data_IF_140837723279
#
_entry.id   IF_140837723279
#
_cell.length_a   1.000
_cell.length_b   1.000
_cell.length_c   1.000
_cell.angle_alpha   90.00
_cell.angle_beta   90.00
_cell.angle_gamma   90.00
#
_symmetry.space_group_name_H-M   'P 1'
#
loop_
_entity.id
_entity.type
_entity.pdbx_description
1 polymer ?
#
# COMPACT_ATOMS: atom_id res chain seq x y z
N UNK A 1 10.06 0.35 23.95
CA UNK A 1 9.90 -1.21 24.37
C UNK A 1 11.08 -1.69 23.11
N UNK A 2 12.13 -2.32 23.75
CA UNK A 2 13.07 -2.61 23.15
C UNK A 2 12.40 -4.14 21.88
N UNK A 3 12.52 -4.53 20.75
CA UNK A 3 12.05 -5.31 19.62
C UNK A 3 12.55 -6.70 20.14
N UNK A 4 10.84 -7.40 20.30
CA UNK A 4 11.14 -8.95 20.55
C UNK A 4 11.08 -9.87 19.22
N UNK A 5 12.85 -10.55 19.39
CA UNK A 5 12.92 -11.37 18.49
C UNK A 5 12.32 -12.66 18.41
N UNK A 6 11.79 -12.84 17.00
CA UNK A 6 11.25 -13.90 16.59
C UNK A 6 12.24 -14.87 15.55
N UNK A 7 11.82 -15.84 16.02
CA UNK A 7 13.01 -17.03 14.93
C UNK A 7 11.38 -17.75 14.29
N UNK A 8 11.44 -17.49 12.93
CA UNK A 8 10.24 -18.26 12.25
C UNK A 8 11.19 -19.97 12.43
N UNK A 9 10.11 -21.06 12.19
CA UNK A 9 10.75 -22.10 12.30
C UNK A 9 9.86 -22.65 11.25
N UNK A 10 10.57 -22.79 9.79
CA UNK A 10 9.60 -23.41 8.59
C UNK A 10 10.34 -24.65 8.25
N UNK A 11 9.54 -25.89 8.74
CA UNK A 11 9.83 -27.10 7.86
C UNK A 11 9.36 -27.95 6.67
N UNK A 12 9.98 -28.60 6.50
CA UNK A 12 9.54 -29.09 5.23
C UNK A 12 8.38 -29.24 4.33
N UNK A 13 7.15 -29.50 5.51
CA UNK A 13 5.84 -29.46 4.81
C UNK A 13 5.39 -28.37 4.90
N UNK A 14 5.36 -27.03 3.80
CA UNK A 14 4.20 -26.37 3.43
C UNK A 14 3.76 -25.41 4.05
N UNK A 15 3.36 -25.88 5.53
CA UNK A 15 3.39 -24.97 6.42
C UNK A 15 3.94 -23.85 7.22
N UNK A 16 3.88 -23.13 7.04
CA UNK A 16 4.43 -21.91 7.69
C UNK A 16 3.91 -21.59 9.54
N UNK A 17 4.83 -22.42 10.45
CA UNK A 17 4.46 -22.73 11.34
C UNK A 17 4.79 -22.01 12.58
N UNK A 18 4.49 -20.98 13.23
CA UNK A 18 5.88 -20.11 14.05
C UNK A 18 5.11 -20.40 15.50
N UNK A 19 6.46 -20.93 16.32
CA UNK A 19 6.76 -20.40 17.66
C UNK A 19 7.44 -19.29 18.19
N UNK A 20 6.92 -18.85 19.34
CA UNK A 20 7.91 -17.78 19.93
C UNK A 20 8.21 -18.20 21.06
N UNK A 21 9.97 -17.52 20.99
CA UNK A 21 10.46 -17.96 21.98
C UNK A 21 11.23 -16.27 22.55
N UNK A 22 10.75 -15.58 24.18
CA UNK A 22 10.65 -14.77 24.20
C UNK A 22 12.46 -15.16 24.77
N UNK A 23 13.55 -14.58 24.29
CA UNK A 23 15.26 -14.45 24.54
C UNK A 23 15.15 -13.71 25.96
N UNK A 24 14.83 -12.86 26.39
CA UNK A 24 14.65 -11.95 27.36
C UNK A 24 13.91 -12.89 28.63
N UNK A 25 13.31 -13.75 28.68
CA UNK A 25 12.60 -14.36 29.94
C UNK A 25 13.16 -15.80 29.77
N UNK A 26 13.77 -16.01 28.51
CA UNK A 26 14.18 -17.55 28.04
C UNK A 26 12.68 -18.69 28.07
N UNK A 27 11.80 -18.15 27.72
CA UNK A 27 11.15 -18.90 27.51
C UNK A 27 9.74 -19.00 26.28
N UNK A 28 9.61 -19.86 25.98
CA UNK A 28 8.16 -20.00 24.67
C UNK A 28 7.31 -19.66 24.88
N UNK A 29 6.84 -18.44 24.41
CA UNK A 29 5.90 -17.19 24.42
C UNK A 29 4.64 -17.91 23.74
N UNK A 30 4.99 -18.26 22.76
CA UNK A 30 3.99 -19.17 21.87
C UNK A 30 4.24 -20.85 20.92
N UNK A 31 3.47 -21.55 21.34
CA UNK A 31 4.41 -22.91 20.91
C UNK A 31 3.31 -23.20 19.19
N UNK A 32 4.24 -23.96 18.66
CA UNK A 32 4.03 -24.01 17.07
C UNK A 32 2.41 -23.83 16.69
N UNK A 33 1.86 -22.57 16.05
CA UNK A 33 0.69 -23.04 15.65
C UNK A 33 0.65 -22.04 13.72
N UNK A 34 -0.31 -22.88 13.25
CA UNK A 34 -0.91 -22.42 11.87
C UNK A 34 -0.86 -20.58 12.00
N UNK A 35 -0.27 -19.78 11.14
CA UNK A 35 -0.67 -18.47 10.90
C UNK A 35 -1.78 -18.57 9.65
N UNK A 36 -2.48 -18.45 9.77
CA UNK A 36 -2.99 -18.38 8.21
C UNK A 36 -2.97 -16.73 7.60
N UNK A 37 -2.71 -16.40 6.94
CA UNK A 37 -3.00 -15.47 6.22
C UNK A 37 -1.16 -15.07 6.13
N UNK A 38 0.11 -15.76 6.41
CA UNK A 38 1.04 -15.62 6.26
C UNK A 38 1.91 -16.61 5.56
N UNK A 39 1.93 -16.26 4.11
CA UNK A 39 3.18 -17.07 3.22
C UNK A 39 4.82 -17.04 3.05
N UNK A 40 5.55 -18.11 2.98
CA UNK A 40 7.04 -17.57 2.38
C UNK A 40 7.61 -16.09 1.53
N UNK A 41 6.42 -15.72 1.01
CA UNK A 41 6.61 -14.30 0.16
C UNK A 41 6.61 -13.80 1.21
N UNK A 42 5.88 -13.38 2.59
CA UNK A 42 5.68 -12.70 3.11
C UNK A 42 7.31 -12.51 4.19
N UNK A 43 8.39 -13.21 4.05
CA UNK A 43 9.16 -13.52 5.17
C UNK A 43 10.05 -13.18 4.49
N UNK A 44 10.41 -11.65 4.67
CA UNK A 44 11.84 -11.04 4.42
C UNK A 44 12.26 -10.02 5.17
N UNK A 45 13.57 -9.64 5.52
CA UNK A 45 14.34 -8.71 6.20
C UNK A 45 13.35 -7.34 6.19
N UNK A 46 13.00 -6.71 7.11
CA UNK A 46 12.21 -5.59 7.05
C UNK A 46 10.67 -5.59 6.66
N UNK A 47 10.27 -7.33 6.55
CA UNK A 47 8.76 -6.79 6.30
C UNK A 47 8.19 -7.03 8.01
N UNK A 48 6.66 -6.49 7.93
CA UNK A 48 6.17 -6.18 9.06
C UNK A 48 4.85 -7.56 8.85
N UNK A 49 4.61 -8.22 9.66
CA UNK A 49 3.87 -9.17 9.47
C UNK A 49 2.65 -9.15 10.79
N UNK A 50 2.04 -9.66 11.06
CA UNK A 50 0.88 -9.26 11.92
C UNK A 50 0.82 -10.67 12.58
N UNK A 51 0.94 -11.34 13.65
CA UNK A 51 0.63 -12.80 14.28
C UNK A 51 -0.17 -12.37 15.45
N UNK A 52 -1.32 -13.01 15.72
CA UNK A 52 -2.36 -12.81 16.59
C UNK A 52 -2.59 -11.50 17.10
N UNK A 53 -2.47 -10.53 16.27
CA UNK A 53 -2.84 -9.18 16.49
C UNK A 53 -1.68 -8.57 17.15
N UNK A 54 -0.43 -9.09 16.88
CA UNK A 54 1.12 -8.25 17.21
C UNK A 54 1.56 -8.00 16.20
N UNK A 55 2.15 -6.91 15.90
CA UNK A 55 2.86 -6.20 14.76
C UNK A 55 4.40 -6.51 14.84
N UNK A 56 4.97 -7.23 13.74
CA UNK A 56 6.73 -7.76 14.59
C UNK A 56 6.87 -7.36 13.18
N UNK A 57 8.62 -6.75 13.08
CA UNK A 57 9.20 -6.59 11.93
C UNK A 57 10.47 -7.71 11.76
N UNK A 58 10.34 -8.21 11.08
CA UNK A 58 11.51 -9.20 10.65
C UNK A 58 12.66 -8.20 10.44
N UNK A 59 13.97 -8.98 11.26
CA UNK A 59 14.73 -7.96 11.47
C UNK A 59 16.21 -8.77 11.10
N UNK A 60 16.17 -10.16 10.87
CA UNK A 60 17.40 -11.17 10.16
C UNK A 60 16.77 -12.47 10.28
N UNK A 61 17.19 -13.05 9.74
CA UNK A 61 17.45 -14.81 10.10
C UNK A 61 17.71 -15.28 10.93
N UNK A 62 17.34 -16.12 12.09
CA UNK A 62 18.24 -16.86 12.99
C UNK A 62 19.52 -17.35 12.56
N UNK A 63 19.36 -18.49 11.37
CA UNK A 63 19.94 -19.57 10.54
C UNK A 63 20.18 -19.59 9.17
N UNK A 64 21.94 -19.49 8.61
CA UNK A 64 21.92 -19.57 7.59
C UNK A 64 21.13 -20.27 6.83
N UNK A 65 20.93 -21.63 6.68
CA UNK A 65 19.39 -22.01 5.53
C UNK A 65 18.73 -21.16 5.52
N UNK A 66 18.25 -20.46 6.56
CA UNK A 66 16.89 -19.99 6.47
C UNK A 66 17.09 -18.56 5.65
N UNK A 67 18.23 -17.98 5.83
CA UNK A 67 18.94 -16.78 4.60
C UNK A 67 19.57 -17.40 4.05
N UNK A 68 19.68 -18.46 3.15
CA UNK A 68 20.12 -18.80 2.18
C UNK A 68 18.78 -18.52 0.88
N UNK A 69 17.71 -19.73 2.14
CA UNK A 69 16.59 -19.72 1.39
C UNK A 69 15.84 -18.46 1.26
N UNK A 70 15.68 -17.27 1.83
CA UNK A 70 14.72 -16.10 1.78
C UNK A 70 15.40 -15.14 2.11
N UNK A 71 16.53 -15.21 2.25
CA UNK A 71 17.50 -13.53 2.86
C UNK A 71 18.26 -12.83 1.13
N UNK A 72 18.10 -14.25 0.11
CA UNK A 72 18.91 -13.44 -1.62
C UNK A 72 17.81 -13.55 -2.28
N UNK A 73 16.41 -13.80 -2.38
CA UNK A 73 15.26 -13.85 -2.66
C UNK A 73 14.64 -12.65 -3.81
N UNK A 74 14.65 -11.53 -1.86
CA UNK A 74 13.38 -10.50 -2.04
C UNK A 74 14.41 -9.33 -2.00
N UNK A 75 14.11 -8.32 -2.86
CA UNK A 75 14.96 -7.24 -2.76
C UNK A 75 13.84 -5.88 -2.76
N UNK A 76 13.91 -5.02 -2.14
CA UNK A 76 13.18 -3.48 -2.18
C UNK A 76 13.60 -2.97 -2.99
N UNK A 77 13.01 -2.31 -3.78
CA UNK A 77 13.23 -0.68 -4.57
C UNK A 77 11.92 -0.07 -4.73
N UNK A 78 12.17 1.31 -4.84
CA UNK A 78 11.07 2.32 -4.49
C UNK A 78 10.39 2.69 -5.84
N UNK A 79 9.55 2.23 -6.46
CA UNK A 79 8.66 2.69 -7.21
C UNK A 79 7.40 4.59 -6.96
N UNK A 80 7.72 5.02 -7.84
CA UNK A 80 6.95 6.37 -7.98
C UNK A 80 5.72 6.54 -9.16
N UNK A 81 4.27 6.48 -8.88
CA UNK A 81 3.84 7.03 -10.31
C UNK A 81 3.83 8.55 -10.21
N UNK A 82 4.05 8.85 -11.34
CA UNK A 82 3.93 10.80 -11.86
C UNK A 82 2.86 11.37 -11.75
N UNK A 83 2.84 12.25 -11.52
CA UNK A 83 1.54 13.40 -12.04
C UNK A 83 1.03 12.88 -13.18
N UNK A 84 1.57 12.61 -13.98
CA UNK A 84 0.82 12.55 -15.72
C UNK A 84 -0.36 11.56 -15.94
N UNK A 85 0.01 10.36 -14.63
CA UNK A 85 -0.91 9.14 -14.34
C UNK A 85 -1.72 9.20 -13.32
N UNK A 86 -1.93 10.25 -12.65
CA UNK A 86 -3.05 10.23 -11.68
C UNK A 86 -4.48 9.93 -11.63
N UNK A 87 -4.78 9.58 -12.66
CA UNK A 87 -6.34 9.07 -13.32
C UNK A 87 -6.08 7.54 -13.48
N UNK A 88 -5.04 7.03 -13.65
CA UNK A 88 -4.44 5.02 -13.99
C UNK A 88 -3.64 4.80 -13.14
N UNK A 89 -4.00 5.41 -11.96
CA UNK A 89 -3.38 4.66 -10.90
C UNK A 89 -3.84 2.68 -10.68
N UNK A 90 -5.17 2.90 -10.77
CA UNK A 90 -5.59 1.46 -10.77
C UNK A 90 -5.09 0.27 -11.88
N UNK A 91 -4.69 0.96 -13.04
CA UNK A 91 -4.45 0.13 -14.55
C UNK A 91 -2.61 -0.22 -14.09
N UNK A 92 -1.98 0.85 -13.67
CA UNK A 92 0.14 0.35 -13.23
C UNK A 92 -0.29 -0.16 -12.04
N UNK A 93 -1.26 -0.35 -11.08
CA UNK A 93 -1.51 -1.34 -10.13
C UNK A 93 -1.69 -2.46 -9.76
N UNK A 94 -2.46 -2.73 -11.00
CA UNK A 94 -2.40 -4.15 -11.90
C UNK A 94 -1.46 -4.64 -12.54
N UNK A 95 -0.78 -3.77 -12.87
CA UNK A 95 0.30 -4.24 -13.69
C UNK A 95 1.17 -4.70 -12.55
N UNK A 96 1.95 -4.02 -11.81
CA UNK A 96 2.83 -4.09 -10.60
C UNK A 96 2.65 -5.56 -9.87
N UNK A 97 0.89 -5.54 -9.80
CA UNK A 97 1.03 -7.17 -9.19
C UNK A 97 1.08 -7.97 -10.12
N UNK A 98 0.18 -8.21 -11.27
CA UNK A 98 0.97 -8.80 -12.32
C UNK A 98 2.16 -9.10 -13.06
N UNK A 99 2.94 -8.53 -12.31
CA UNK A 99 4.45 -8.71 -12.46
C UNK A 99 4.82 -9.54 -10.79
N UNK A 100 4.00 -9.94 -10.23
CA UNK A 100 4.70 -10.66 -8.99
C UNK A 100 4.87 -9.59 -7.76
N UNK A 101 5.00 -8.44 -7.94
CA UNK A 101 5.63 -7.43 -7.20
C UNK A 101 4.29 -7.26 -5.92
N UNK A 102 4.76 -7.57 -4.80
CA UNK A 102 3.97 -6.94 -3.21
C UNK A 102 4.77 -5.47 -3.07
N UNK A 103 3.50 -4.77 -2.91
CA UNK A 103 3.29 -3.53 -2.55
C UNK A 103 3.52 -3.78 -0.68
N UNK A 104 4.63 -3.21 -0.17
CA UNK A 104 4.89 -3.03 1.41
C UNK A 104 4.38 -2.02 1.82
N UNK A 105 4.52 -0.60 1.24
CA UNK A 105 4.32 0.92 1.44
C UNK A 105 3.81 1.51 0.24
N UNK A 106 2.63 2.60 0.74
CA UNK A 106 2.29 3.15 -0.40
C UNK A 106 1.66 4.40 0.41
N UNK A 107 1.97 5.62 -0.36
CA UNK A 107 1.61 6.83 0.09
C UNK A 107 1.42 7.59 -1.39
N UNK A 108 0.05 8.66 -1.16
CA UNK A 108 -0.03 9.39 -1.99
C UNK A 108 0.50 10.80 -1.73
N UNK A 109 1.20 11.48 -2.12
CA UNK A 109 1.75 12.45 -1.53
C UNK A 109 1.67 13.69 -2.62
N UNK A 110 2.17 15.28 -2.27
CA UNK A 110 2.09 16.08 -2.66
C UNK A 110 3.71 16.99 -2.62
N UNK A 111 4.87 17.14 -3.64
CA UNK A 111 6.63 17.50 -3.53
C UNK A 111 6.09 18.88 -3.53
N UNK A 112 7.06 19.30 -2.67
CA UNK A 112 7.43 20.81 -2.30
C UNK A 112 8.36 20.41 -3.78
N UNK A 113 9.12 22.06 -3.90
CA UNK A 113 9.88 22.10 -4.68
C UNK A 113 11.44 21.76 -4.30
N UNK A 114 11.42 22.19 -2.84
CA UNK A 114 13.10 21.82 -2.27
C UNK A 114 12.82 20.11 -1.92
N UNK A 115 11.94 19.49 -2.04
CA UNK A 115 11.85 17.97 -1.95
C UNK A 115 12.01 17.40 -2.68
N UNK A 116 11.61 17.66 -4.34
CA UNK A 116 11.67 17.58 -5.91
C UNK A 116 13.22 17.59 -5.93
N UNK A 117 13.67 18.78 -5.82
CA UNK A 117 15.35 19.08 -5.63
C UNK A 117 16.12 17.97 -4.79
N UNK A 118 15.35 17.29 -3.59
CA UNK A 118 16.27 16.91 -3.22
C UNK A 118 16.08 15.82 -3.48
N UNK A 119 15.31 14.60 -3.93
CA UNK A 119 14.43 13.82 -4.37
C UNK A 119 15.66 13.68 -5.97
N UNK A 120 15.90 14.27 -6.85
CA UNK A 120 16.57 14.49 -7.90
C UNK A 120 17.93 15.64 -7.99
N UNK A 121 18.88 15.20 -6.71
CA UNK A 121 20.19 15.78 -6.52
C UNK A 121 20.99 15.06 -7.65
N UNK A 122 20.91 14.27 -7.42
CA UNK A 122 21.82 13.23 -8.46
C UNK A 122 21.77 13.81 -9.54
N UNK A 123 20.76 14.83 -10.32
CA UNK A 123 20.90 15.48 -11.33
C UNK A 123 20.86 16.92 -11.20
N UNK A 124 21.43 17.23 -10.70
CA UNK A 124 22.19 18.67 -9.82
C UNK A 124 22.84 19.55 -11.42
N UNK A 125 22.55 20.40 -11.97
CA UNK A 125 23.77 20.88 -12.85
C UNK A 125 23.16 20.66 -14.16
N UNK A 126 22.10 19.41 -14.45
CA UNK A 126 21.78 19.49 -15.39
C UNK A 126 20.73 20.00 -15.88
N UNK A 127 20.17 20.55 -17.29
CA UNK A 127 19.58 21.10 -18.28
C UNK A 127 18.21 21.11 -17.75
N UNK A 128 17.70 19.78 -17.91
CA UNK A 128 16.47 19.18 -17.72
C UNK A 128 16.07 19.79 -16.20
N UNK A 129 16.73 19.60 -15.12
CA UNK A 129 16.09 19.78 -13.77
C UNK A 129 15.07 20.40 -13.54
N UNK A 130 15.47 21.68 -13.59
CA UNK A 130 14.63 22.48 -13.25
C UNK A 130 12.75 22.53 -14.02
N UNK A 131 12.66 21.99 -15.22
CA UNK A 131 11.69 21.44 -15.80
C UNK A 131 11.06 20.27 -14.84
N UNK A 132 11.88 19.27 -14.79
CA UNK A 132 11.79 17.90 -14.00
C UNK A 132 11.21 18.39 -12.94
N UNK A 133 11.33 19.53 -12.12
CA UNK A 133 11.46 19.62 -10.76
C UNK A 133 9.78 20.28 -10.71
N UNK A 134 9.65 21.28 -11.76
CA UNK A 134 7.93 22.03 -11.83
C UNK A 134 6.89 20.91 -12.03
N UNK A 135 7.65 20.21 -12.95
CA UNK A 135 6.66 18.63 -13.57
C UNK A 135 6.24 17.91 -12.03
N UNK A 136 7.10 17.26 -11.30
CA UNK A 136 7.21 16.65 -10.24
C UNK A 136 6.25 17.48 -8.87
N UNK A 137 6.23 18.62 -8.98
CA UNK A 137 5.29 19.69 -8.35
C UNK A 137 3.93 20.02 -8.50
N UNK A 138 3.64 19.60 -10.07
CA UNK A 138 2.45 20.67 -10.64
C UNK A 138 1.11 19.31 -10.40
N UNK A 139 1.28 18.18 -9.74
CA UNK A 139 0.05 17.55 -9.03
C UNK A 139 0.65 16.16 -8.49
N UNK A 140 -0.55 15.28 -7.71
CA UNK A 140 0.37 14.21 -6.80
C UNK A 140 1.20 13.26 -7.31
N UNK A 141 2.00 12.55 -6.42
CA UNK A 141 3.04 11.29 -7.22
C UNK A 141 2.49 10.50 -6.09
N UNK A 142 2.38 9.16 -6.18
CA UNK A 142 2.13 7.66 -5.41
C UNK A 142 3.41 7.21 -5.15
N UNK A 143 4.07 7.27 -4.48
CA UNK A 143 5.23 6.37 -3.80
C UNK A 143 4.99 5.01 -3.27
N UNK A 144 5.93 4.30 -2.98
CA UNK A 144 5.91 2.97 -3.03
C UNK A 144 6.88 2.31 -2.96
N UNK A 145 7.07 1.37 -1.88
CA UNK A 145 8.08 0.36 -1.57
C UNK A 145 7.06 -0.78 -2.03
N UNK A 146 8.51 -1.26 -2.98
CA UNK A 146 8.23 -2.61 -3.70
C UNK A 146 9.08 -3.65 -3.52
N UNK A 147 8.43 -4.97 -3.74
CA UNK A 147 9.69 -6.15 -3.43
C UNK A 147 9.14 -7.04 -4.15
N UNK A 148 10.27 -7.69 -4.98
CA UNK A 148 10.38 -8.86 -5.71
C UNK A 148 11.39 -9.53 -5.51
N UNK A 149 11.62 -10.77 -5.95
CA UNK A 149 13.17 -11.48 -6.25
C UNK A 149 14.09 -10.45 -7.30
N UNK A 150 14.99 -10.14 -7.10
CA UNK A 150 15.68 -9.18 -7.78
C UNK A 150 15.13 -7.47 -8.45
N UNK A 151 14.30 -7.37 -7.34
CA UNK A 151 13.24 -6.03 -7.08
C UNK A 151 13.84 -4.81 -8.43
N UNK A 152 14.58 -4.55 -8.26
CA UNK A 152 15.63 -3.33 -8.26
C UNK A 152 15.86 -3.74 -9.63
N UNK A 153 16.26 -4.73 -10.40
CA UNK A 153 16.16 -5.16 -11.95
C UNK A 153 14.92 -5.52 -12.49
N UNK A 154 14.52 -5.99 -12.15
CA UNK A 154 12.92 -6.39 -12.24
C UNK A 154 11.72 -5.42 -12.26
N UNK A 155 11.68 -4.38 -11.41
CA UNK A 155 11.42 -3.31 -11.56
C UNK A 155 11.40 -2.38 -12.86
N UNK A 156 12.84 -2.13 -13.06
CA UNK A 156 13.44 -1.29 -14.08
C UNK A 156 12.90 -1.91 -15.70
N UNK A 157 12.80 -3.23 -15.59
CA UNK A 157 12.36 -4.09 -16.89
C UNK A 157 10.63 -3.82 -16.81
N UNK A 158 9.97 -4.08 -15.72
CA UNK A 158 8.89 -3.42 -15.64
C UNK A 158 8.02 -2.18 -16.03
N UNK A 159 8.76 -1.20 -15.98
CA UNK A 159 9.06 0.27 -16.49
C UNK A 159 9.07 0.66 -17.69
N UNK A 160 10.08 -0.14 -18.15
CA UNK A 160 10.88 -0.02 -19.69
C UNK A 160 11.67 1.22 -19.74
N UNK A 161 12.44 1.10 -20.57
CA UNK A 161 13.03 2.13 -21.16
C UNK A 161 12.58 3.55 -20.86
N UNK A 162 13.70 4.53 -20.35
CA UNK A 162 12.95 5.85 -19.75
C UNK A 162 12.35 7.04 -21.05
N UNK A 163 12.85 6.45 -22.19
CA UNK A 163 12.28 7.37 -22.98
C UNK A 163 11.12 6.20 -23.59
N UNK A 164 9.90 6.91 -23.62
CA UNK A 164 8.64 6.51 -23.59
C UNK A 164 8.55 6.16 -24.81
N UNK A 165 9.01 6.97 -26.34
CA UNK A 165 8.99 6.11 -27.65
C UNK A 165 9.90 4.77 -27.69
N UNK A 166 11.12 4.78 -27.17
CA UNK A 166 11.95 3.72 -27.23
C UNK A 166 11.03 2.51 -26.94
N UNK A 167 10.62 2.88 -25.39
CA UNK A 167 9.72 1.53 -24.77
C UNK A 167 8.79 1.08 -25.39
N UNK A 168 7.74 2.02 -26.19
CA UNK A 168 6.94 1.44 -27.67
C UNK A 168 7.60 0.35 -27.96
N UNK A 169 8.50 0.28 -28.61
CA UNK A 169 9.68 -0.72 -29.89
C UNK A 169 10.12 -1.58 -29.40
N UNK A 170 10.48 -1.51 -27.86
CA UNK A 170 12.15 -2.10 -27.48
C UNK A 170 10.86 -3.16 -26.21
N UNK A 171 10.03 -2.38 -25.33
CA UNK A 171 9.29 -3.08 -24.31
C UNK A 171 7.62 -2.30 -24.62
N UNK A 172 6.94 -3.15 -25.50
CA UNK A 172 5.35 -2.68 -25.65
C UNK A 172 4.61 -2.76 -24.65
N UNK A 173 5.06 -3.66 -23.36
CA UNK A 173 3.77 -4.22 -22.33
C UNK A 173 4.51 -3.29 -21.31
N UNK A 174 5.60 -2.70 -21.33
CA UNK A 174 6.03 -1.99 -20.32
C UNK A 174 5.23 -0.65 -19.75
N UNK A 175 5.14 0.07 -18.25
CA UNK A 175 4.52 1.21 -17.98
C UNK A 175 4.63 2.17 -18.98
N UNK A 176 5.64 2.42 -19.19
CA UNK A 176 6.27 3.35 -20.04
C UNK A 176 6.19 3.69 -21.36
N UNK A 177 5.45 2.41 -22.30
CA UNK A 177 5.04 1.93 -23.37
C UNK A 177 3.79 2.72 -23.10
N UNK A 178 2.74 2.11 -22.46
CA UNK A 178 1.56 2.35 -22.38
C UNK A 178 0.83 3.90 -21.85
N UNK A 179 1.58 4.21 -21.14
CA UNK A 179 0.87 5.29 -20.38
C UNK A 179 2.09 6.70 -20.35
N UNK A 180 3.54 6.43 -20.62
CA UNK A 180 3.99 7.38 -20.94
C UNK A 180 3.92 8.36 -22.35
N UNK A 181 4.41 9.53 -22.06
CA UNK A 181 4.32 10.66 -23.64
C UNK A 181 5.75 10.75 -24.26
N UNK A 182 6.56 11.18 -23.09
CA UNK A 182 7.95 11.02 -23.86
C UNK A 182 9.13 10.85 -23.05
N UNK A 183 10.25 11.88 -23.16
CA UNK A 183 11.15 11.10 -21.88
C UNK A 183 10.65 11.63 -20.50
N UNK A 184 10.21 12.94 -20.42
CA UNK A 184 9.95 13.72 -19.16
C UNK A 184 8.43 13.50 -18.78
N UNK A 185 7.28 13.47 -18.98
CA UNK A 185 6.32 12.51 -18.95
C UNK A 185 6.30 10.98 -19.18
N UNK A 186 6.99 10.33 -18.52
CA UNK A 186 7.13 9.06 -18.78
C UNK A 186 6.81 8.28 -17.70
N UNK A 187 5.72 8.65 -17.27
CA UNK A 187 4.55 7.60 -16.06
C UNK A 187 5.25 7.53 -14.95
N UNK A 188 6.51 6.86 -14.40
CA UNK A 188 6.94 6.80 -13.06
C UNK A 188 8.42 6.52 -13.35
N UNK A 189 8.61 6.54 -12.05
CA UNK A 189 9.92 6.35 -11.85
C UNK A 189 10.58 5.11 -10.86
N UNK A 190 11.98 4.75 -11.04
CA UNK A 190 12.38 3.42 -10.23
C UNK A 190 13.41 3.29 -9.78
N UNK A 191 14.32 3.33 -8.92
CA UNK A 191 15.47 3.22 -8.49
C UNK A 191 16.22 2.52 -9.46
N UNK A 192 17.28 2.51 -9.84
CA UNK A 192 18.54 1.85 -10.12
C UNK A 192 19.47 1.41 -9.60
N UNK A 193 19.69 1.38 -8.11
CA UNK A 193 20.60 0.90 -7.37
C UNK A 193 19.99 0.50 -5.78
N UNK A 194 20.69 -0.12 -4.79
CA UNK A 194 20.18 -0.45 -3.64
C UNK A 194 20.08 0.62 -2.97
N UNK A 195 21.13 1.49 -3.36
CA UNK A 195 21.59 2.45 -2.30
C UNK A 195 20.37 3.87 -2.83
N UNK A 196 20.16 3.91 -4.16
CA UNK A 196 19.15 4.63 -4.62
C UNK A 196 18.16 4.52 -3.95
N UNK A 197 17.42 3.19 -3.93
CA UNK A 197 16.17 2.84 -3.29
C UNK A 197 15.80 3.06 -1.98
N UNK A 198 17.40 2.79 -1.23
CA UNK A 198 17.21 3.44 0.45
C UNK A 198 16.82 5.01 0.58
N UNK A 199 17.71 5.37 -0.39
CA UNK A 199 17.45 6.70 0.25
C UNK A 199 16.00 7.71 -0.59
N UNK A 200 15.49 7.15 -1.39
CA UNK A 200 14.32 7.40 -1.91
C UNK A 200 13.08 6.57 -1.06
N UNK A 201 13.60 5.57 -0.66
CA UNK A 201 12.70 5.41 0.42
C UNK A 201 12.61 6.14 1.77
N UNK A 202 13.44 6.37 1.95
CA UNK A 202 13.65 7.13 3.36
C UNK A 202 13.20 8.57 3.40
N UNK A 203 12.90 9.37 2.25
CA UNK A 203 12.24 10.65 2.08
C UNK A 203 10.61 10.17 2.23
N UNK A 204 10.28 9.41 1.66
CA UNK A 204 9.16 8.89 1.74
C UNK A 204 8.07 8.35 3.07
N UNK A 205 9.22 7.35 3.60
CA UNK A 205 8.87 6.67 4.40
C UNK A 205 9.89 6.68 5.62
N UNK A 206 9.90 7.81 6.31
CA UNK A 206 11.36 7.26 6.92
C UNK A 206 11.11 6.55 8.28
N UNK A 207 11.82 6.01 9.07
CA UNK A 207 11.92 4.68 9.85
C UNK A 207 11.56 5.36 11.50
N UNK A 208 11.63 6.75 11.67
CA UNK A 208 10.65 7.69 12.86
C UNK A 208 11.30 8.93 12.38
N UNK A 209 10.08 9.45 13.01
CA UNK A 209 9.87 11.33 12.80
C UNK A 209 10.83 11.93 13.79
N UNK A 210 11.78 11.20 14.13
CA UNK A 210 13.26 11.67 14.64
C UNK A 210 13.98 11.77 13.57
N UNK A 211 14.22 10.56 12.63
CA UNK A 211 15.19 10.35 11.57
C UNK A 211 15.32 12.46 10.32
N UNK A 212 14.50 12.43 10.64
CA UNK A 212 13.99 14.05 9.38
C UNK A 212 15.21 14.72 9.43
N UNK A 213 16.09 14.67 10.29
CA UNK A 213 17.01 15.96 10.67
C UNK A 213 16.33 16.97 10.18
N UNK A 214 15.01 17.45 10.61
CA UNK A 214 13.89 18.85 10.15
C UNK A 214 13.64 18.41 8.66
N UNK A 215 13.76 17.74 8.20
CA UNK A 215 12.87 17.12 6.88
C UNK A 215 12.07 16.67 6.40
N UNK A 216 11.05 17.45 6.20
CA UNK A 216 9.40 17.26 6.35
C UNK A 216 9.35 16.08 5.17
N UNK A 217 8.51 15.03 5.52
CA UNK A 217 8.07 14.15 4.42
C UNK A 217 7.12 14.65 4.42
N UNK A 218 6.60 14.34 2.77
CA UNK A 218 6.05 15.01 1.48
C UNK A 218 4.52 14.42 2.50
N UNK A 219 4.04 16.11 2.16
CA UNK A 219 2.55 15.72 2.81
C UNK A 219 1.32 15.05 2.12
N UNK A 220 0.44 14.27 2.79
CA UNK A 220 -0.66 13.61 2.03
C UNK A 220 -1.45 14.66 1.23
N UNK A 221 -2.04 14.14 0.24
CA UNK A 221 -2.58 15.24 -0.96
C UNK A 221 -4.35 15.14 -0.24
N UNK A 222 -4.86 14.70 0.47
CA UNK A 222 -5.96 14.49 0.99
C UNK A 222 -6.98 15.79 0.97
N UNK A 223 -7.45 16.18 0.43
CA UNK A 223 -8.04 17.43 0.54
C UNK A 223 -9.19 17.94 1.67
N UNK A 224 -9.86 16.99 2.36
CA UNK A 224 -10.60 17.02 3.55
C UNK A 224 -12.22 17.66 3.42
N UNK A 225 -12.33 17.81 1.98
CA UNK A 225 -13.71 18.34 1.24
C UNK A 225 -14.40 17.72 0.18
N UNK A 226 -15.75 17.65 0.92
CA UNK A 226 -16.98 16.76 -0.09
C UNK A 226 -16.32 15.40 -0.10
N UNK A 227 -15.65 14.64 0.42
CA UNK A 227 -15.10 13.84 0.45
C UNK A 227 -15.77 12.41 1.44
N UNK A 228 -15.54 11.24 0.97
CA UNK A 228 -15.97 9.89 1.86
C UNK A 228 -14.74 8.74 2.28
N UNK A 229 -14.77 8.22 3.45
CA UNK A 229 -13.65 7.44 3.41
C UNK A 229 -13.92 5.75 2.73
N UNK A 230 -12.69 5.72 2.31
CA UNK A 230 -12.94 4.19 1.70
C UNK A 230 -11.98 3.19 2.04
N UNK A 231 -11.51 2.10 2.87
CA UNK A 231 -10.40 1.59 3.40
C UNK A 231 -10.52 -0.43 2.71
N UNK A 232 -9.86 0.03 2.13
CA UNK A 232 -9.29 -1.43 0.79
C UNK A 232 -8.27 -2.58 2.53
N UNK A 233 -9.91 -3.34 2.77
CA UNK A 233 -9.07 -4.41 4.05
C UNK A 233 -8.25 -5.02 3.83
N UNK A 234 -7.52 -5.47 4.56
CA UNK A 234 -6.21 -6.62 4.46
C UNK A 234 -6.27 -7.63 3.56
N UNK A 235 -7.07 -8.49 3.49
CA UNK A 235 -7.01 -9.58 2.90
C UNK A 235 -7.46 -9.40 1.58
N UNK A 236 -8.18 -8.02 0.80
CA UNK A 236 -7.78 -7.80 -0.62
C UNK A 236 -6.92 -7.15 -1.16
N UNK A 237 -6.13 -6.30 -0.15
CA UNK A 237 -4.74 -5.95 -0.26
C UNK A 237 -3.43 -7.30 -0.72
N UNK A 238 -3.77 -7.82 0.55
CA UNK A 238 -2.89 -8.99 0.62
C UNK A 238 -2.90 -10.36 -0.71
N UNK A 239 -4.28 -10.38 -1.45
CA UNK A 239 -4.73 -10.91 -2.97
C UNK A 239 -4.53 -10.31 -3.87
N UNK A 240 -3.71 -9.31 -4.11
CA UNK A 240 -3.73 -8.13 -5.10
C UNK A 240 -4.21 -7.57 -5.28
N UNK A 241 -5.62 -7.58 -4.64
CA UNK A 241 -6.68 -6.27 -5.50
C UNK A 241 -7.20 -5.24 -5.30
N UNK A 242 -5.89 -4.62 -4.90
CA UNK A 242 -5.69 -3.53 -4.57
C UNK A 242 -5.96 -2.33 -5.84
N UNK A 243 -4.96 -2.79 -7.13
CA UNK A 243 -5.22 -2.64 -8.49
C UNK A 243 -6.35 -2.27 -9.36
N UNK A 244 -7.04 -3.70 -9.08
CA UNK A 244 -8.67 -4.01 -9.95
C UNK A 244 -9.52 -3.09 -8.61
N UNK A 245 -9.80 -3.02 -7.44
CA UNK A 245 -10.53 -1.93 -6.56
C UNK A 245 -10.48 -0.60 -7.21
N UNK A 246 -9.08 -0.45 -7.13
CA UNK A 246 -8.70 1.42 -7.73
C UNK A 246 -9.52 1.63 -9.36
N UNK A 247 -9.26 0.72 -10.17
CA UNK A 247 -9.74 0.74 -11.58
C UNK A 247 -10.94 0.85 -11.07
N UNK A 248 -11.53 0.07 -10.83
CA UNK A 248 -12.90 0.38 -10.98
C UNK A 248 -13.65 1.57 -9.60
N UNK A 249 -13.30 1.92 -8.85
CA UNK A 249 -13.15 3.26 -8.65
C UNK A 249 -13.28 4.31 -9.21
N UNK A 250 -12.09 4.38 -10.40
CA UNK A 250 -11.80 5.58 -11.07
C UNK A 250 -13.03 5.19 -12.46
N UNK A 251 -12.92 4.25 -12.64
CA UNK A 251 -13.44 3.65 -13.81
C UNK A 251 -15.55 4.71 -13.60
N UNK A 252 -15.65 4.51 -12.03
CA UNK A 252 -16.79 4.79 -11.89
C UNK A 252 -17.03 6.50 -11.88
N UNK A 253 -15.87 7.16 -12.02
CA UNK A 253 -16.10 8.68 -12.20
C UNK A 253 -15.29 9.51 -10.92
N UNK A 254 -15.14 8.64 -9.97
CA UNK A 254 -14.41 9.20 -8.44
C UNK A 254 -13.47 9.18 -8.55
N UNK A 255 -12.83 10.31 -8.45
CA UNK A 255 -11.38 10.73 -7.76
C UNK A 255 -11.17 10.16 -7.00
N UNK A 256 -9.98 9.81 -6.45
CA UNK A 256 -8.61 9.48 -5.39
C UNK A 256 -7.95 10.60 -5.09
N UNK A 257 -8.27 11.34 -4.01
CA UNK A 257 -7.37 12.90 -3.23
C UNK A 257 -6.14 12.47 -2.22
N UNK A 258 -6.59 11.44 -1.32
CA UNK A 258 -5.60 11.08 -0.73
C UNK A 258 -5.77 9.68 -0.54
N UNK A 259 -4.35 8.72 -0.62
CA UNK A 259 -4.22 6.85 -0.97
C UNK A 259 -2.96 6.64 0.05
N UNK A 260 -2.96 5.94 1.05
CA UNK A 260 -2.08 5.36 2.06
C UNK A 260 -2.44 4.50 2.84
N UNK A 261 -1.18 3.48 2.64
CA UNK A 261 -1.11 2.36 3.41
C UNK A 261 -0.90 2.45 4.99
N UNK A 262 -1.90 1.54 5.99
CA UNK A 262 -1.55 1.50 7.14
C UNK A 262 -1.20 0.06 7.53
N UNK A 263 -0.66 -0.10 8.59
CA UNK A 263 -0.45 -1.47 9.79
C UNK A 263 -1.34 -0.88 10.85
N UNK A 264 -2.66 -0.83 11.30
CA UNK A 264 -3.59 -1.24 12.31
C UNK A 264 -2.92 -1.91 13.31
N UNK A 265 -2.58 -0.99 14.24
CA UNK A 265 -2.71 -2.03 15.99
C UNK A 265 -4.11 -1.99 16.10
N UNK A 266 -3.96 -3.01 16.62
CA UNK A 266 -5.66 -2.98 17.77
C UNK A 266 -6.28 -2.54 18.35
N UNK A 267 -6.08 -1.15 19.23
CA UNK A 267 -6.21 -0.33 19.81
C UNK A 267 -6.90 0.69 18.80
N UNK A 268 -6.02 1.15 18.01
CA UNK A 268 -6.32 2.16 16.82
C UNK A 268 -7.63 1.23 15.73
N UNK A 269 -7.69 0.21 15.69
CA UNK A 269 -8.35 -0.51 15.03
C UNK A 269 -10.11 -0.43 15.74
N UNK A 270 -9.80 -0.78 17.43
CA UNK A 270 -11.22 -0.26 18.05
C UNK A 270 -11.98 0.81 17.90
N UNK A 271 -11.08 1.62 18.15
CA UNK A 271 -11.49 3.21 17.88
C UNK A 271 -12.49 3.49 16.64
N UNK A 272 -11.34 2.74 15.58
CA UNK A 272 -11.91 3.00 13.93
C UNK A 272 -13.10 2.59 14.13
N UNK A 273 -13.67 1.45 14.90
CA UNK A 273 -14.69 0.83 14.59
C UNK A 273 -15.40 0.75 15.85
N UNK A 274 -15.31 2.16 16.71
CA UNK A 274 -16.09 1.82 18.19
C UNK A 274 -17.99 2.07 17.93
N UNK A 275 -18.20 2.82 16.97
CA UNK A 275 -19.63 2.83 15.97
C UNK A 275 -20.69 1.93 16.21
N UNK A 276 -19.55 0.98 15.61
CA UNK A 276 -20.37 -0.99 15.38
C UNK A 276 -20.39 -1.80 16.82
N UNK A 277 -19.34 -1.15 18.24
CA UNK A 277 -19.70 -2.10 19.18
C UNK A 277 -21.33 -2.14 19.57
N UNK A 278 -21.44 -3.18 20.52
CA UNK A 278 -22.75 -3.26 20.64
C UNK A 278 -23.86 -3.02 19.77
N UNK A 279 -23.37 -2.97 18.21
CA UNK A 279 -24.42 -3.10 16.86
C UNK A 279 -24.62 -3.89 16.16
N UNK A 280 -23.19 -3.92 15.97
CA UNK A 280 -22.47 -5.09 14.65
C UNK A 280 -22.26 -6.52 15.52
N UNK A 281 -23.27 -7.85 15.18
CA UNK A 281 -22.39 -9.17 15.72
C UNK A 281 -21.26 -9.06 15.74
N UNK A 282 -20.68 -8.95 14.31
CA UNK A 282 -19.19 -8.82 13.71
C UNK A 282 -18.11 -8.00 14.09
N UNK A 283 -18.49 -7.40 14.89
CA UNK A 283 -17.57 -5.96 15.36
C UNK A 283 -15.89 -6.40 15.51
N UNK A 284 -15.93 -7.38 16.96
CA UNK A 284 -15.16 -8.29 16.61
C UNK A 284 -13.84 -8.88 15.72
N UNK A 285 -14.73 -9.67 14.94
CA UNK A 285 -14.31 -9.72 13.95
C UNK A 285 -13.51 -9.20 12.95
N UNK A 286 -14.32 -7.91 12.74
CA UNK A 286 -13.91 -6.70 11.98
C UNK A 286 -12.60 -6.23 12.21
N UNK A 287 -12.65 -5.94 13.83
CA UNK A 287 -11.39 -5.11 14.36
C UNK A 287 -10.21 -6.45 14.68
N UNK A 288 -10.39 -7.72 14.55
CA UNK A 288 -9.11 -8.52 14.37
C UNK A 288 -9.10 -8.85 13.01
N UNK A 289 -9.83 -8.33 11.67
CA UNK A 289 -9.57 -8.59 10.29
C UNK A 289 -8.82 -7.22 10.06
N UNK A 290 -9.11 -6.28 10.15
CA UNK A 290 -8.23 -4.97 10.17
C UNK A 290 -7.10 -5.01 10.52
N UNK A 291 -6.72 -5.72 11.52
CA UNK A 291 -5.37 -5.94 11.89
C UNK A 291 -4.41 -7.39 11.71
N UNK A 292 -4.97 -7.62 10.62
CA UNK A 292 -4.48 -8.87 10.20
C UNK A 292 -3.93 -8.58 9.36
N UNK A 293 -3.52 -7.27 8.85
CA UNK A 293 -2.60 -7.18 7.69
C UNK A 293 -2.49 -5.40 7.10
N UNK A 294 -1.87 -5.32 6.00
CA UNK A 294 -1.80 -3.68 5.56
C UNK A 294 -3.18 -3.67 5.25
N UNK A 295 -4.03 -2.32 5.38
CA UNK A 295 -5.29 -1.84 4.74
C UNK A 295 -4.68 -0.45 4.17
N UNK A 296 -5.31 -0.26 2.71
CA UNK A 296 -5.15 1.11 2.15
C UNK A 296 -6.38 1.64 2.37
N UNK A 297 -6.00 2.87 2.64
CA UNK A 297 -7.03 4.25 3.07
C UNK A 297 -7.20 5.24 1.70
N UNK A 298 -8.43 5.24 1.35
CA UNK A 298 -8.42 6.22 0.03
C UNK A 298 -9.12 7.71 0.98
N UNK A 299 -9.27 8.69 0.20
CA UNK A 299 -10.09 9.83 0.25
C UNK A 299 -10.54 9.89 -0.97
N UNK A 300 -11.87 9.58 -1.15
CA UNK A 300 -13.03 9.68 -2.65
C UNK A 300 -13.58 10.63 -2.60
N UNK A 301 -13.48 11.38 -3.35
CA UNK A 301 -14.02 12.78 -4.30
C UNK A 301 -14.68 11.94 -5.12
N UNK A 302 -16.32 13.26 -5.81
CA UNK A 302 -16.60 13.28 -6.87
C UNK A 302 -17.00 14.47 -7.36
N UNK A 303 -17.21 15.09 -8.32
CA UNK A 303 -18.09 16.27 -8.87
C UNK A 303 -19.28 16.71 -8.10
N UNK A 304 -19.75 15.73 -7.33
CA UNK A 304 -21.45 16.44 -6.99
C UNK A 304 -21.09 16.34 -5.34
N UNK A 305 -22.38 17.06 -4.91
CA UNK A 305 -22.16 17.51 -3.59
C UNK A 305 -21.98 15.57 -2.59
N UNK A 306 -22.84 15.18 -3.01
CA UNK A 306 -23.34 13.95 -2.37
C UNK A 306 -22.62 12.57 -2.47
N UNK A 307 -21.47 13.01 -2.60
CA UNK A 307 -20.40 11.84 -2.64
C UNK A 307 -20.24 10.75 -2.06
N UNK A 308 -20.50 10.67 -0.98
CA UNK A 308 -20.61 9.76 0.18
C UNK A 308 -21.82 8.35 0.32
N UNK A 309 -23.15 9.01 -0.17
CA UNK A 309 -24.03 8.44 -0.91
C UNK A 309 -24.24 7.44 -2.10
N UNK A 310 -23.32 7.91 -2.80
CA UNK A 310 -22.66 7.52 -4.55
C UNK A 310 -21.68 6.64 -4.07
N UNK A 311 -20.51 6.81 -3.40
CA UNK A 311 -19.91 6.38 -3.02
C UNK A 311 -19.86 4.76 -2.41
N UNK A 312 -21.33 4.59 -1.41
CA UNK A 312 -21.76 3.82 -0.43
C UNK A 312 -22.71 2.75 -1.60
N UNK A 313 -23.24 3.70 -2.76
CA UNK A 313 -24.02 2.77 -3.74
C UNK A 313 -23.06 1.99 -4.38
N UNK A 314 -21.90 2.30 -5.08
CA UNK A 314 -20.94 1.78 -5.91
C UNK A 314 -20.23 0.70 -5.26
N UNK A 315 -20.08 0.69 -3.93
CA UNK A 315 -19.84 -0.01 -2.67
C UNK A 315 -20.65 -1.31 -2.66
N UNK A 316 -21.65 -1.44 -2.24
CA UNK A 316 -22.86 -2.38 -2.58
C UNK A 316 -23.07 -2.86 -0.99
N UNK A 317 -23.91 -3.73 -0.98
CA UNK A 317 -24.56 -4.12 0.27
C UNK A 317 -23.33 -5.33 1.26
N UNK A 318 -23.31 -4.77 2.65
CA UNK A 318 -22.22 -5.66 3.25
C UNK A 318 -21.95 -6.83 3.12
N UNK A 319 -23.00 -7.87 2.65
CA UNK A 319 -23.14 -8.75 2.57
C UNK A 319 -22.62 -9.46 1.30
N UNK A 320 -21.83 -9.88 0.53
CA UNK A 320 -20.97 -9.91 -1.28
C UNK A 320 -22.16 -11.12 -1.46
N UNK A 321 -22.47 -12.05 -0.76
CA UNK A 321 -23.74 -12.79 -1.37
C UNK A 321 -25.00 -12.22 -2.15
N UNK A 322 -25.85 -11.38 -0.96
CA UNK A 322 -26.64 -10.32 -0.86
C UNK A 322 -26.52 -9.25 -2.29
N UNK A 323 -25.18 -8.88 -2.20
CA UNK A 323 -24.77 -8.17 -3.43
C UNK A 323 -24.52 -8.57 -4.45
N UNK A 324 -24.13 -9.83 -4.46
CA UNK A 324 -24.05 -10.68 -5.87
C UNK A 324 -25.70 -11.04 -6.31
N UNK A 325 -26.13 -10.81 -5.58
CA UNK A 325 -27.84 -11.05 -6.08
C UNK A 325 -28.67 -10.02 -6.78
N UNK A 326 -28.35 -9.00 -5.70
CA UNK A 326 -29.30 -7.71 -5.51
C UNK A 326 -28.64 -6.25 -6.51
N UNK A 327 -27.07 -6.32 -6.13
CA UNK A 327 -26.73 -5.35 -7.12
C UNK A 327 -25.08 -5.69 -7.81
N UNK A 328 -25.01 -7.05 -8.72
CA UNK A 328 -23.49 -7.73 -8.91
C UNK A 328 -22.57 -6.82 -9.54
N UNK A 329 -22.58 -5.54 -9.77
CA UNK A 329 -21.95 -4.40 -10.74
C UNK A 329 -21.35 -3.83 -9.04
N UNK A 330 -21.35 -3.74 -8.00
CA UNK A 330 -20.87 -3.14 -7.11
C UNK A 330 -19.30 -3.85 -6.79
N UNK A 331 -18.86 -3.44 -6.12
CA UNK A 331 -17.37 -3.64 -5.55
C UNK A 331 -17.27 -4.58 -4.12
N UNK A 332 -18.62 -5.27 -3.88
CA UNK A 332 -18.32 -6.14 -2.52
C UNK A 332 -19.16 -6.67 -3.03
N UNK A 333 -19.86 -6.79 -4.32
CA UNK A 333 -20.48 -8.30 -4.78
C UNK A 333 -19.00 -8.74 -6.28
N UNK A 334 -18.47 -7.55 -6.39
CA UNK A 334 -17.01 -8.03 -7.31
C UNK A 334 -16.02 -9.15 -6.61
N UNK A 335 -15.15 -8.70 -5.16
CA UNK A 335 -14.24 -8.61 -4.28
C UNK A 335 -14.62 -9.09 -2.77
N UNK A 336 -15.67 -9.08 -2.47
CA UNK A 336 -15.75 -9.43 -0.97
C UNK A 336 -15.91 -11.70 -1.32
N UNK A 337 -15.48 -11.89 -0.03
CA UNK A 337 -16.38 -13.65 0.43
C UNK A 337 -17.37 -13.30 1.52
N UNK A 338 -16.92 -12.88 2.33
CA UNK A 338 -17.87 -13.14 3.88
C UNK A 338 -18.49 -11.44 4.00
N UNK A 339 -19.26 -11.55 5.05
CA UNK A 339 -19.50 -10.33 5.29
C UNK A 339 -18.95 -9.76 6.35
N UNK A 340 -17.47 -9.99 7.16
CA UNK A 340 -16.45 -9.58 7.64
C UNK A 340 -15.36 -9.56 6.40
N UNK A 341 -15.16 -10.32 5.92
CA UNK A 341 -14.08 -10.40 4.13
C UNK A 341 -14.85 -9.73 3.65
N UNK A 342 -15.21 -8.76 3.46
CA UNK A 342 -16.21 -7.90 2.15
C UNK A 342 -15.07 -6.75 1.68
N UNK A 343 -13.80 -7.17 1.33
CA UNK A 343 -13.02 -6.08 0.58
C UNK A 343 -13.24 -5.09 1.06
N UNK A 344 -14.23 -4.03 1.46
CA UNK A 344 -14.05 -2.70 1.09
C UNK A 344 -15.01 -2.22 2.68
N UNK A 345 -14.65 -1.22 3.41
CA UNK A 345 -15.21 -0.32 4.56
C UNK A 345 -15.64 0.70 3.80
N UNK A 346 -16.26 1.71 3.61
CA UNK A 346 -17.05 3.18 3.24
C UNK A 346 -17.80 3.60 4.34
N UNK A 347 -17.86 5.03 4.80
CA UNK A 347 -18.06 5.32 5.53
C UNK A 347 -19.96 5.53 5.05
N UNK A 348 -20.63 5.65 6.22
CA UNK A 348 -21.65 5.04 6.87
C UNK A 348 -23.12 6.06 6.82
N UNK A 349 -22.74 7.27 7.53
CA UNK A 349 -23.15 8.36 7.05
C UNK A 349 -22.50 9.53 6.38
N UNK A 350 -23.51 10.34 5.66
CA UNK A 350 -22.58 11.15 5.44
C UNK A 350 -21.17 12.03 5.92
N UNK A 351 -22.31 12.33 7.04
CA UNK A 351 -21.36 13.05 8.15
C UNK A 351 -20.11 12.28 8.52
N UNK A 352 -19.71 10.94 8.55
CA UNK A 352 -19.06 10.29 9.07
C UNK A 352 -17.65 10.36 8.08
N UNK A 353 -18.09 10.53 6.93
CA UNK A 353 -17.05 10.53 5.77
C UNK A 353 -15.69 11.04 5.93
N UNK A 354 -16.02 12.42 6.21
CA UNK A 354 -15.19 13.51 6.62
C UNK A 354 -13.82 13.19 8.15
N UNK A 355 -14.76 13.42 9.30
CA UNK A 355 -14.27 12.14 10.18
C UNK A 355 -13.40 11.04 10.07
N UNK A 356 -14.02 10.39 9.49
CA UNK A 356 -12.74 8.80 8.57
C UNK A 356 -11.73 9.08 8.15
N UNK A 357 -11.66 9.94 7.40
CA UNK A 357 -10.81 10.71 6.51
C UNK A 357 -9.67 11.49 7.24
N UNK A 358 -10.32 12.17 8.25
CA UNK A 358 -9.30 12.89 9.22
C UNK A 358 -8.69 11.69 10.05
N UNK A 359 -9.09 10.50 10.52
CA UNK A 359 -9.01 9.78 11.30
C UNK A 359 -7.54 8.87 10.61
N UNK A 360 -7.49 8.74 9.39
CA UNK A 360 -6.50 7.90 8.91
C UNK A 360 -5.35 9.08 8.24
N UNK A 361 -5.79 10.09 7.55
CA UNK A 361 -4.76 11.04 7.26
C UNK A 361 -4.34 12.29 8.13
N UNK A 362 -4.47 12.26 8.91
CA UNK A 362 -4.58 13.49 9.94
C UNK A 362 -3.91 12.84 11.67
N UNK A 363 -4.66 12.17 12.23
CA UNK A 363 -4.53 11.34 13.15
C UNK A 363 -3.29 10.11 13.29
N UNK A 364 -3.62 9.42 12.23
CA UNK A 364 -2.72 7.99 11.86
C UNK A 364 -1.63 8.72 11.05
N UNK A 365 -1.68 9.54 10.71
CA UNK A 365 -0.50 9.82 9.38
C UNK A 365 0.65 10.72 9.95
#
# INVERSE_FOLDING_TARGET
>A
MAPETITPVVGPDRMVGNSQFDIKNNNTFLKRTKCEGISAKDIYIGAIITIFSRQMNITDFADNFTREKFGKTLQKTFGMLKPDVADKYGEILKMIYANDFKITKLKMARLTKEQAQEFYKEHEGKPFLPFLVEFMTSGPVLAMELVAENGIAKWRETIGPTDSEVARTSAPESVRAKYGKDKSYNAVHGSDSVEAAERELSIFFPASSRDLDGKMTPKTTATFKNCTCCVIKPHAVQEGLLGDIIYEIQKSGFRITGMQMFYMDYPNAEEFYEVYKGVVPECTAMVSQLVSGPCVALEIVSDTPDTPSKFRALVGPPEPDRARELRPNTLRAKFGKTKVLNAIHCSDLPEDGLLEVEYFFKILS
#
